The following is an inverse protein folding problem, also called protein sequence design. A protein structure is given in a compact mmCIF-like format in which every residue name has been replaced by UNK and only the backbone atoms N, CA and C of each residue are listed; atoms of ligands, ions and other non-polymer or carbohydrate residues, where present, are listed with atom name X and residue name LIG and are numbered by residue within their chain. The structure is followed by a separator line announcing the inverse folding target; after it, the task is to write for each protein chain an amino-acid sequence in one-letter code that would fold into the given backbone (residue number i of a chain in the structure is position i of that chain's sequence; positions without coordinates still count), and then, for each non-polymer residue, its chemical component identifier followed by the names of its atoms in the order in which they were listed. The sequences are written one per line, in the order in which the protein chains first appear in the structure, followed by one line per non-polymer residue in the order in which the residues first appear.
data_IF_072382344976
#
_entry.id   IF_072382344976
#
_cell.length_a   1.000
_cell.length_b   1.000
_cell.length_c   1.000
_cell.angle_alpha   90.00
_cell.angle_beta   90.00
_cell.angle_gamma   90.00
#
_symmetry.space_group_name_H-M   'P 1'
#
loop_
_entity.id
_entity.type
_entity.pdbx_description
1 polymer ?
#
# COMPACT_ATOMS: atom_id res chain seq x y z
N UNK A 1 7.20 -25.58 8.01
CA UNK A 1 7.51 -25.67 6.13
C UNK A 1 5.82 -26.20 5.67
N UNK A 2 5.22 -27.15 5.81
CA UNK A 2 4.51 -27.47 5.12
C UNK A 2 2.79 -27.41 4.72
N UNK A 3 2.89 -26.59 5.97
CA UNK A 3 1.49 -26.44 6.17
C UNK A 3 0.80 -25.07 4.92
N UNK A 4 1.78 -23.97 4.74
CA UNK A 4 1.35 -23.00 3.73
C UNK A 4 1.08 -23.73 1.93
N UNK A 5 1.87 -24.83 1.54
CA UNK A 5 1.84 -25.30 0.45
C UNK A 5 0.28 -25.94 0.22
N UNK A 6 -0.34 -26.24 1.47
CA UNK A 6 -1.79 -26.73 0.87
C UNK A 6 -3.09 -26.05 1.18
N UNK A 7 -2.93 -25.04 1.11
CA UNK A 7 -4.39 -23.85 1.22
C UNK A 7 -3.98 -23.30 -0.32
N UNK A 8 -2.94 -23.46 -1.07
CA UNK A 8 -1.93 -22.78 -2.18
C UNK A 8 -2.54 -23.39 -3.22
N UNK A 9 -3.06 -24.84 -3.31
CA UNK A 9 -3.18 -25.64 -4.73
C UNK A 9 -4.82 -25.30 -4.96
N UNK A 10 -5.62 -25.18 -3.90
CA UNK A 10 -6.82 -24.80 -4.08
C UNK A 10 -7.24 -23.44 -4.59
N UNK A 11 -6.54 -22.26 -4.29
CA UNK A 11 -6.89 -21.07 -4.94
C UNK A 11 -6.28 -21.20 -6.13
N UNK A 12 -5.49 -21.68 -6.74
CA UNK A 12 -4.29 -21.06 -7.97
C UNK A 12 -5.09 -21.69 -8.93
N UNK A 13 -6.28 -22.29 -9.70
CA UNK A 13 -6.54 -23.35 -10.90
C UNK A 13 -7.59 -22.26 -11.31
N UNK A 14 -8.74 -21.91 -10.54
CA UNK A 14 -10.21 -21.50 -11.62
C UNK A 14 -9.69 -20.11 -11.96
N UNK A 15 -9.68 -19.21 -10.41
CA UNK A 15 -9.96 -17.61 -10.89
C UNK A 15 -8.95 -16.86 -12.00
N UNK A 16 -7.64 -17.36 -11.47
CA UNK A 16 -6.03 -16.86 -12.13
C UNK A 16 -5.83 -17.70 -13.77
N UNK A 17 -6.71 -18.33 -14.44
CA UNK A 17 -7.46 -19.11 -15.32
C UNK A 17 -8.22 -18.22 -16.44
N UNK A 18 -9.17 -17.49 -15.20
CA UNK A 18 -10.39 -16.80 -16.11
C UNK A 18 -9.80 -15.99 -16.84
N UNK A 19 -10.72 -15.85 -18.12
CA UNK A 19 -10.03 -14.60 -19.27
C UNK A 19 -10.72 -12.92 -18.57
N UNK A 20 -12.03 -12.99 -17.13
CA UNK A 20 -11.97 -11.64 -16.51
C UNK A 20 -10.99 -11.16 -15.64
N UNK A 21 -10.18 -12.26 -15.44
CA UNK A 21 -8.73 -11.63 -14.36
C UNK A 21 -8.32 -10.47 -14.69
N UNK A 22 -8.06 -9.61 -14.13
CA UNK A 22 -7.23 -8.54 -14.55
C UNK A 22 -5.84 -8.68 -14.44
N UNK A 23 -5.62 -8.29 -16.04
CA UNK A 23 -3.87 -8.10 -15.92
C UNK A 23 -3.87 -6.58 -16.50
N UNK A 24 -2.36 -6.43 -16.16
CA UNK A 24 -1.18 -5.27 -16.28
C UNK A 24 -0.25 -5.93 -17.66
N UNK A 25 0.06 -5.37 -18.55
CA UNK A 25 0.62 -6.01 -19.51
C UNK A 25 0.89 -7.52 -19.26
N UNK A 26 -0.25 -8.02 -19.34
CA UNK A 26 -0.50 -9.56 -19.40
C UNK A 26 0.51 -10.46 -18.44
N UNK A 27 0.52 -9.83 -17.36
CA UNK A 27 1.12 -10.06 -15.85
C UNK A 27 -0.29 -10.54 -15.12
N UNK A 28 -0.66 -11.09 -14.23
CA UNK A 28 -1.85 -11.30 -13.21
C UNK A 28 -2.25 -10.12 -12.22
N UNK A 29 -2.51 -9.40 -11.78
CA UNK A 29 -2.65 -8.35 -11.01
C UNK A 29 -3.27 -8.97 -9.92
N UNK A 30 -1.85 -8.85 -8.92
CA UNK A 30 -2.23 -9.31 -7.14
C UNK A 30 -1.87 -8.38 -6.40
N UNK A 31 -2.90 -7.87 -5.07
CA UNK A 31 -2.32 -6.53 -4.58
C UNK A 31 -2.16 -7.30 -3.30
N UNK A 32 -1.54 -6.52 -2.35
CA UNK A 32 -0.85 -7.24 -1.30
C UNK A 32 -1.53 -5.38 -0.56
N UNK A 33 -2.40 -6.31 0.37
CA UNK A 33 -2.61 -5.02 1.57
C UNK A 33 -1.78 -4.99 3.20
N UNK A 34 -0.86 -3.27 2.66
CA UNK A 34 -0.37 -3.51 4.13
C UNK A 34 0.91 -4.67 4.34
N UNK A 35 1.55 -3.73 3.04
CA UNK A 35 2.82 -4.77 3.17
C UNK A 35 4.25 -4.65 4.01
N UNK A 36 4.28 -3.24 4.37
CA UNK A 36 4.76 -3.10 5.94
C UNK A 36 4.83 -4.07 6.80
N UNK A 37 3.52 -4.69 6.95
CA UNK A 37 3.27 -5.98 8.30
C UNK A 37 3.62 -7.46 7.63
N UNK A 38 4.37 -7.52 6.39
CA UNK A 38 4.65 -8.88 5.74
C UNK A 38 5.58 -9.14 5.77
N UNK A 39 6.28 -9.13 6.52
CA UNK A 39 7.97 -9.64 7.35
C UNK A 39 8.39 -10.08 6.25
N UNK A 40 8.40 -10.82 5.41
CA UNK A 40 8.56 -11.87 4.26
C UNK A 40 8.18 -11.68 2.79
N UNK A 41 7.58 -10.30 3.28
CA UNK A 41 7.05 -9.95 1.23
C UNK A 41 7.45 -10.35 0.03
N UNK A 42 8.99 -9.69 0.01
CA UNK A 42 10.18 -10.53 -0.89
C UNK A 42 9.94 -12.12 -1.36
N UNK A 43 10.38 -12.41 -0.52
CA UNK A 43 10.26 -14.45 -0.23
C UNK A 43 8.76 -14.93 -1.28
N UNK A 44 7.42 -14.49 -0.38
CA UNK A 44 6.82 -14.17 -0.90
C UNK A 44 6.43 -14.24 -2.32
N UNK A 45 6.80 -12.67 -3.11
CA UNK A 45 6.65 -12.44 -4.33
C UNK A 45 7.04 -13.71 -4.76
N UNK A 46 8.46 -13.61 -4.78
CA UNK A 46 9.12 -14.17 -5.25
C UNK A 46 8.97 -15.57 -5.98
N UNK A 47 8.27 -16.25 -4.25
CA UNK A 47 8.05 -18.02 -4.25
C UNK A 47 6.81 -17.81 -5.31
N UNK A 48 5.78 -16.69 -5.61
CA UNK A 48 4.50 -17.02 -6.64
C UNK A 48 4.40 -16.41 -7.61
N UNK A 49 5.69 -16.02 -8.28
CA UNK A 49 6.16 -15.53 -9.93
C UNK A 49 7.02 -16.77 -9.81
N UNK A 50 7.72 -17.36 -9.57
CA UNK A 50 8.02 -18.72 -10.09
C UNK A 50 6.89 -20.05 -10.07
N UNK A 51 6.34 -20.36 -9.06
CA UNK A 51 4.61 -21.05 -9.09
C UNK A 51 4.10 -20.88 -10.07
N UNK A 52 3.51 -19.45 -10.64
CA UNK A 52 3.21 -18.44 -11.78
C UNK A 52 3.80 -19.63 -13.11
N UNK A 53 5.00 -19.47 -13.27
CA UNK A 53 5.66 -19.98 -14.43
C UNK A 53 5.76 -21.47 -14.27
N UNK A 54 6.07 -22.38 -13.28
CA UNK A 54 5.65 -23.85 -13.19
C UNK A 54 4.53 -24.04 -13.14
N UNK A 55 3.67 -23.46 -13.19
CA UNK A 55 1.62 -23.85 -13.54
C UNK A 55 1.58 -23.27 -14.97
N UNK A 56 2.24 -22.58 -15.84
CA UNK A 56 2.50 -22.13 -17.02
C UNK A 56 0.76 -21.14 -17.28
N UNK A 57 0.81 -20.16 -15.82
CA UNK A 57 0.00 -19.03 -15.79
C UNK A 57 0.47 -18.05 -15.81
N UNK A 58 1.71 -17.37 -16.15
CA UNK A 58 2.35 -16.57 -16.42
C UNK A 58 3.53 -15.92 -15.36
N UNK A 59 2.67 -14.64 -15.19
CA UNK A 59 3.33 -13.88 -13.90
C UNK A 59 2.31 -13.30 -12.86
N UNK A 60 2.88 -12.64 -12.22
CA UNK A 60 2.45 -11.57 -11.25
C UNK A 60 2.70 -9.97 -11.29
N UNK A 61 1.58 -9.11 -11.81
CA UNK A 61 1.96 -7.96 -11.43
C UNK A 61 1.54 -7.52 -9.99
N UNK A 62 2.81 -7.20 -9.31
CA UNK A 62 2.19 -7.40 -7.96
C UNK A 62 1.90 -5.33 -7.30
N UNK A 63 0.76 -5.28 -6.71
CA UNK A 63 0.78 -3.51 -6.34
C UNK A 63 0.34 -3.61 -4.88
N UNK A 64 1.60 -2.86 -4.35
CA UNK A 64 1.08 -2.28 -2.38
C UNK A 64 -0.02 -1.46 -2.50
N UNK A 65 -1.11 -2.19 -1.28
CA UNK A 65 -1.44 -0.95 -1.17
C UNK A 65 -1.40 -0.62 -0.17
N UNK A 66 -1.19 0.56 0.29
CA UNK A 66 -0.21 1.82 0.99
C UNK A 66 -0.93 2.93 1.58
N UNK A 67 -0.94 3.24 3.01
CA UNK A 67 -1.06 4.76 3.15
C UNK A 67 0.60 5.36 3.05
N UNK A 68 0.39 6.53 2.96
CA UNK A 68 1.07 7.61 2.56
C UNK A 68 2.20 8.12 3.83
N UNK A 69 2.05 7.42 5.14
CA UNK A 69 2.33 7.68 6.55
C UNK A 69 3.17 6.51 7.01
N UNK A 70 3.46 5.24 6.55
CA UNK A 70 4.13 4.17 6.49
C UNK A 70 5.13 4.12 5.54
N UNK A 71 6.50 3.47 6.09
CA UNK A 71 7.33 2.92 5.50
C UNK A 71 8.02 1.87 5.56
N UNK A 72 8.87 1.35 4.61
CA UNK A 72 9.56 -0.05 5.28
C UNK A 72 11.36 -0.01 5.94
N UNK A 73 11.40 -0.27 7.30
CA UNK A 73 12.29 -0.71 7.36
C UNK A 73 12.91 -1.85 7.39
N UNK A 74 14.38 -2.36 6.31
CA UNK A 74 14.79 -3.27 6.72
C UNK A 74 15.55 -3.84 7.97
N UNK A 75 15.33 -5.17 8.36
CA UNK A 75 15.75 -5.64 9.48
C UNK A 75 17.14 -6.09 9.02
N UNK A 76 18.22 -6.31 10.36
CA UNK A 76 20.00 -6.66 9.90
C UNK A 76 19.77 -8.42 9.70
N UNK A 77 19.14 -8.32 10.26
CA UNK A 77 18.38 -10.43 10.17
C UNK A 77 18.02 -10.26 9.07
N UNK A 78 17.03 -9.49 8.26
CA UNK A 78 16.40 -10.16 7.21
C UNK A 78 15.35 -9.38 7.22
N UNK A 79 14.25 -9.87 6.02
CA UNK A 79 13.06 -9.29 6.07
C UNK A 79 12.61 -7.94 6.03
N UNK A 80 11.39 -7.16 7.13
CA UNK A 80 10.98 -6.10 6.52
C UNK A 80 9.93 -5.40 8.04
N UNK A 81 10.09 -4.20 8.20
CA UNK A 81 9.10 -3.89 9.50
C UNK A 81 8.48 -2.77 9.66
N UNK A 82 7.43 -2.33 10.05
CA UNK A 82 6.74 -1.60 9.82
C UNK A 82 7.48 -0.33 10.11
N UNK A 83 7.71 1.09 9.37
CA UNK A 83 8.06 2.28 10.23
C UNK A 83 7.40 3.43 9.79
N UNK A 84 6.98 4.63 10.75
CA UNK A 84 6.48 5.64 9.86
C UNK A 84 7.44 6.65 9.37
N UNK A 85 6.93 8.00 9.03
CA UNK A 85 7.43 8.95 8.20
C UNK A 85 6.51 9.90 8.86
N UNK A 86 7.10 11.34 8.60
CA UNK A 86 6.15 12.45 8.22
C UNK A 86 5.44 12.87 7.57
N UNK A 87 3.91 12.97 7.39
CA UNK A 87 3.41 13.03 6.08
C UNK A 87 3.88 14.69 5.56
N UNK A 88 5.11 14.35 4.87
CA UNK A 88 5.41 15.37 3.67
C UNK A 88 5.32 14.94 2.24
N UNK A 89 5.36 15.91 1.48
CA UNK A 89 5.91 15.68 -0.16
C UNK A 89 7.07 14.97 -0.42
N UNK A 90 7.80 15.48 0.30
CA UNK A 90 9.56 14.77 0.05
C UNK A 90 9.69 13.22 0.78
N UNK A 91 9.05 12.84 1.63
CA UNK A 91 8.73 11.68 2.67
C UNK A 91 8.14 10.57 1.59
N UNK A 92 7.07 11.14 0.98
CA UNK A 92 6.32 9.96 -0.34
C UNK A 92 7.19 9.39 -1.14
N UNK A 93 8.13 10.13 -1.69
CA UNK A 93 8.95 9.38 -2.94
C UNK A 93 9.85 8.64 -2.51
N UNK A 94 10.37 8.87 -1.10
CA UNK A 94 10.78 7.40 -0.12
C UNK A 94 10.21 6.28 -0.01
N UNK A 95 8.84 6.51 0.34
CA UNK A 95 7.99 5.53 0.82
C UNK A 95 8.28 4.73 -0.25
N UNK A 96 7.70 5.00 -1.95
CA UNK A 96 6.99 4.40 -2.79
C UNK A 96 9.08 4.15 -3.27
N UNK A 97 9.97 4.27 -3.27
CA UNK A 97 10.73 4.07 -3.59
C UNK A 97 11.07 2.38 -2.68
N UNK A 98 11.06 2.43 -1.60
CA UNK A 98 11.22 1.47 -0.27
C UNK A 98 10.41 0.40 -1.25
N UNK A 99 9.09 0.49 -1.31
CA UNK A 99 8.29 -0.29 -1.84
C UNK A 99 8.32 -1.24 -3.23
N UNK A 100 9.14 -0.08 -4.26
CA UNK A 100 9.51 -0.64 -5.35
C UNK A 100 10.64 -1.54 -5.46
N UNK A 101 11.67 -1.13 -4.28
CA UNK A 101 12.67 -1.92 -3.78
C UNK A 101 12.78 -3.21 -3.31
N UNK A 102 11.48 -3.76 -3.12
CA UNK A 102 11.37 -4.77 -2.06
C UNK A 102 10.21 -5.58 -3.56
N UNK A 103 10.46 -5.15 -4.49
CA UNK A 103 10.00 -6.29 -5.85
C UNK A 103 8.64 -5.75 -6.17
N UNK A 104 7.89 -5.00 -5.98
CA UNK A 104 6.41 -4.67 -6.32
C UNK A 104 6.79 -3.59 -7.65
N UNK A 105 5.93 -3.87 -8.75
CA UNK A 105 5.72 -3.58 -9.60
C UNK A 105 4.68 -2.62 -9.85
N UNK A 106 4.00 -2.12 -8.62
CA UNK A 106 3.15 -0.98 -8.49
C UNK A 106 2.69 -0.31 -7.17
N UNK A 107 2.00 0.59 -7.05
CA UNK A 107 1.88 1.08 -6.29
C UNK A 107 0.16 2.26 -6.31
N UNK A 108 -0.67 1.60 -4.90
CA UNK A 108 -1.68 2.38 -4.72
C UNK A 108 -1.97 2.65 -3.52
N UNK A 109 -1.96 4.48 -3.34
CA UNK A 109 -1.90 4.91 -2.45
C UNK A 109 -2.82 5.20 -2.00
N UNK A 110 -3.41 4.83 -0.96
CA UNK A 110 -4.92 5.49 -0.02
C UNK A 110 -4.34 6.83 0.50
N UNK A 111 -4.03 8.13 -0.74
CA UNK A 111 -3.16 9.36 -0.63
C UNK A 111 -4.57 10.28 -0.21
N UNK A 112 -5.66 9.68 0.50
CA UNK A 112 -6.95 10.38 1.35
C UNK A 112 -6.57 11.10 2.60
N UNK A 113 -5.96 10.32 3.02
CA UNK A 113 -5.93 10.14 4.65
C UNK A 113 -4.71 11.77 4.65
N UNK A 114 -3.79 11.78 3.92
CA UNK A 114 -3.00 12.33 3.90
C UNK A 114 -3.40 13.57 3.11
N UNK A 115 -4.36 13.74 2.02
CA UNK A 115 -4.68 14.93 1.07
C UNK A 115 -5.00 15.64 2.50
N UNK A 116 -6.50 15.23 3.67
CA UNK A 116 -7.30 15.77 4.82
C UNK A 116 -6.43 16.48 5.37
N UNK A 117 -5.25 15.49 5.99
CA UNK A 117 -4.26 16.00 7.09
C UNK A 117 -3.31 16.99 6.48
N UNK A 118 -3.21 17.53 5.24
CA UNK A 118 -2.56 18.35 4.83
C UNK A 118 -4.03 19.79 5.13
N UNK A 119 -4.88 19.12 4.11
CA UNK A 119 -6.01 20.09 4.17
C UNK A 119 -6.46 20.58 5.74
N UNK A 120 -6.46 19.94 6.74
CA UNK A 120 -6.95 20.33 7.85
C UNK A 120 -5.92 21.00 8.90
N UNK A 121 -4.53 20.50 8.71
CA UNK A 121 -3.17 21.39 9.08
C UNK A 121 -2.87 20.12 10.59
N UNK A 122 -2.29 19.99 11.13
CA UNK A 122 -1.45 18.76 12.43
C UNK A 122 -1.57 19.35 13.36
N UNK A 123 -1.88 20.54 13.54
CA UNK A 123 -2.24 21.06 14.78
C UNK A 123 -3.61 21.19 14.89
N UNK A 124 -4.29 21.61 14.23
CA UNK A 124 -6.08 22.07 14.26
C UNK A 124 -6.33 20.59 14.66
N UNK A 125 -5.73 19.50 13.14
CA UNK A 125 -6.83 18.19 13.49
C UNK A 125 -6.27 17.68 15.18
N UNK A 126 -5.41 17.79 15.89
CA UNK A 126 -4.72 17.22 17.09
C UNK A 126 -5.79 18.06 18.03
N UNK A 127 -6.16 19.09 18.05
CA UNK A 127 -6.96 20.16 19.52
C UNK A 127 -8.28 19.44 18.78
N UNK A 128 -8.75 19.07 17.62
CA UNK A 128 -10.24 19.07 17.42
C UNK A 128 -10.84 17.45 17.68
N UNK A 129 -9.57 16.75 17.47
CA UNK A 129 -9.80 15.33 18.30
C UNK A 129 -9.72 15.32 19.62
N UNK A 130 -8.93 15.72 20.25
CA UNK A 130 -9.18 15.67 21.74
C UNK A 130 -9.93 16.69 22.19
N UNK A 131 -10.74 17.45 21.73
CA UNK A 131 -11.85 17.92 22.18
C UNK A 131 -13.04 17.33 21.70
N UNK A 132 -12.97 16.73 20.40
CA UNK A 132 -14.11 15.88 20.12
C UNK A 132 -14.44 14.60 20.99
N UNK A 133 -12.99 13.84 22.45
CA UNK A 133 -12.78 13.26 22.84
C UNK A 133 -13.06 13.36 24.26
N UNK A 134 -13.08 14.72 24.21
CA UNK A 134 -13.86 15.09 25.52
C UNK A 134 -14.93 15.78 25.58
N UNK A 135 -15.62 16.25 24.71
CA UNK A 135 -16.59 16.62 24.11
C UNK A 135 -17.78 16.09 22.89
N UNK A 136 -18.19 15.54 22.96
CA UNK A 136 -18.65 14.05 22.13
C UNK A 136 -19.35 15.16 21.00
N UNK A 137 -20.46 16.27 21.74
CA UNK A 137 -21.34 16.98 20.90
C UNK A 137 -20.85 17.90 19.74
N UNK A 138 -18.96 17.73 20.16
CA UNK A 138 -18.56 19.05 19.14
C UNK A 138 -18.45 18.39 18.02
N UNK A 139 -18.62 18.50 16.53
CA UNK A 139 -18.81 17.94 15.01
C UNK A 139 -17.20 17.09 14.75
N UNK A 140 -17.22 16.38 14.24
CA UNK A 140 -16.10 15.43 13.99
C UNK A 140 -15.68 16.80 12.54
N UNK A 141 -14.11 16.43 12.73
CA UNK A 141 -13.23 16.47 11.50
C UNK A 141 -14.28 17.25 10.30
N UNK A 142 -14.66 17.84 9.67
CA UNK A 142 -15.81 18.65 8.04
C UNK A 142 -13.97 19.37 7.24
N UNK A 143 -14.13 18.34 6.20
CA UNK A 143 -13.08 19.24 5.37
C UNK A 143 -13.63 19.23 3.96
N UNK A 144 -13.01 20.17 3.29
CA UNK A 144 -13.37 21.04 2.27
C UNK A 144 -13.05 19.95 1.06
N UNK A 145 -13.94 19.31 1.00
CA UNK A 145 -13.66 18.03 -0.37
C UNK A 145 -12.73 18.68 -1.91
N UNK A 146 -13.03 19.83 -1.53
CA UNK A 146 -12.40 20.54 -3.58
C UNK A 146 -10.85 21.01 -2.44
N UNK A 147 -10.50 21.22 -1.41
CA UNK A 147 -8.95 21.26 -0.77
C UNK A 147 -8.37 19.84 -0.84
N UNK A 148 -8.94 18.91 -0.45
CA UNK A 148 -8.82 17.14 -0.38
C UNK A 148 -8.24 16.87 -1.64
N UNK A 149 -9.29 16.58 -2.72
CA UNK A 149 -8.55 16.78 -4.35
C UNK A 149 -7.93 17.35 -4.79
N UNK A 150 -7.74 19.29 -4.31
CA UNK A 150 -6.34 19.68 -4.80
C UNK A 150 -4.89 19.13 -3.83
N UNK A 151 -5.21 18.45 -3.23
CA UNK A 151 -3.75 18.17 -2.43
C UNK A 151 -3.64 16.78 -2.71
N UNK A 152 -4.96 15.94 -2.80
CA UNK A 152 -4.47 14.76 -3.81
C UNK A 152 -3.51 14.62 -5.15
N UNK A 153 -3.87 15.86 -5.68
CA UNK A 153 -3.42 15.58 -7.17
C UNK A 153 -2.24 16.09 -7.07
N UNK A 154 -1.91 17.61 -5.94
CA UNK A 154 -0.87 17.71 -5.62
C UNK A 154 0.57 16.28 -5.29
N UNK A 155 -0.16 15.46 -4.40
CA UNK A 155 0.78 14.21 -4.40
C UNK A 155 0.79 13.19 -5.29
N UNK A 156 -0.43 13.66 -5.98
CA UNK A 156 -0.20 12.50 -7.46
C UNK A 156 0.83 12.99 -8.23
N UNK A 157 0.93 14.36 -8.79
CA UNK A 157 1.96 15.18 -9.84
C UNK A 157 3.40 15.37 -9.27
N UNK A 158 3.79 15.45 -7.76
CA UNK A 158 5.10 15.05 -7.36
C UNK A 158 5.74 13.32 -7.40
N UNK A 159 4.77 12.48 -7.88
CA UNK A 159 5.15 11.31 -7.68
C UNK A 159 4.99 10.97 -8.65
N UNK A 160 4.82 10.98 -10.48
CA UNK A 160 4.64 10.98 -11.43
C UNK A 160 6.73 10.62 -11.37
N UNK A 161 6.91 9.24 -11.27
CA UNK A 161 7.81 8.47 -11.97
C UNK A 161 8.43 8.44 -13.20
#
# INVERSE_FOLDING_TARGET
MSSLYSSSQLVWSPAFKDHRYIKIDGKLLFAIFDPYRFEHVEEFMETWRQLAKDKGIGDFYFVALTNSTNTVIRKPEGGVAQGRVMPDLKSSANVYNNLLSLGFDGINSLGKSRAEMIASGKYKRAIKFKLHEKFSFLPTLRYNYPEVVKNMNLIWSNNKM
#
